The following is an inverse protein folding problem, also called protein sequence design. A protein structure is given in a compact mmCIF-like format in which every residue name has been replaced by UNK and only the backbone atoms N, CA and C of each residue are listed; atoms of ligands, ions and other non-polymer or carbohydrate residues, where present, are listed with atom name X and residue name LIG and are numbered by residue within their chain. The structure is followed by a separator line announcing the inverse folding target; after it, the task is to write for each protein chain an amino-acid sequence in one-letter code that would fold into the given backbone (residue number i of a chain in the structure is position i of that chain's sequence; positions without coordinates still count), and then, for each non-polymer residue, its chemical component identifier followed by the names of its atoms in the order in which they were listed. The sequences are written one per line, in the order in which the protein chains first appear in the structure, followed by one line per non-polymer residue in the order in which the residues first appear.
data_IF_566265871379
#
_entry.id   IF_566265871379
#
_cell.length_a   1.000
_cell.length_b   1.000
_cell.length_c   1.000
_cell.angle_alpha   90.00
_cell.angle_beta   90.00
_cell.angle_gamma   90.00
#
_symmetry.space_group_name_H-M   'P 1'
#
loop_
_entity.id
_entity.type
_entity.pdbx_description
1 polymer ?
#
# COMPACT_ATOMS: atom_id res chain seq x y z
N UNK A 1 50.11 -3.00 22.71
CA UNK A 1 48.93 -3.65 22.92
C UNK A 1 47.94 -2.91 21.94
N UNK A 2 47.64 -3.51 21.15
CA UNK A 2 46.96 -2.73 19.94
C UNK A 2 45.39 -2.81 19.88
N UNK A 3 44.48 -1.70 20.90
CA UNK A 3 43.56 -1.28 20.84
C UNK A 3 42.57 -1.92 19.66
N UNK A 4 41.31 -2.60 20.21
CA UNK A 4 40.74 -3.19 18.74
C UNK A 4 39.64 -2.03 19.35
N UNK A 5 39.39 -1.39 18.64
CA UNK A 5 38.11 -0.47 18.83
C UNK A 5 37.01 -1.58 17.99
N UNK A 6 36.26 -2.03 18.82
CA UNK A 6 34.68 -2.43 19.18
C UNK A 6 34.22 -1.31 18.27
N UNK A 7 33.66 -1.43 16.86
CA UNK A 7 32.48 -0.35 16.14
C UNK A 7 31.71 -1.26 15.87
N UNK A 8 30.89 -0.08 17.18
CA UNK A 8 28.97 -1.25 17.61
C UNK A 8 28.17 -0.77 16.41
N UNK A 9 28.18 -1.03 15.39
CA UNK A 9 27.33 -0.28 14.46
C UNK A 9 25.50 -0.66 14.97
N UNK A 10 25.31 0.11 15.77
CA UNK A 10 23.80 0.57 15.83
C UNK A 10 23.18 0.50 14.29
N UNK A 11 23.20 -0.78 13.83
CA UNK A 11 21.70 -0.58 13.31
C UNK A 11 20.52 -0.84 13.70
N UNK A 12 20.41 0.50 14.26
CA UNK A 12 19.21 0.84 14.96
C UNK A 12 17.86 0.86 13.81
N UNK A 13 17.48 -0.27 13.90
CA UNK A 13 16.18 -0.79 13.39
C UNK A 13 14.88 0.32 13.44
N UNK A 14 14.61 1.58 12.82
CA UNK A 14 13.57 2.41 12.99
C UNK A 14 12.52 1.44 13.06
N UNK A 15 11.90 1.34 13.91
CA UNK A 15 10.54 1.06 13.62
C UNK A 15 9.74 1.74 13.11
N UNK A 16 9.13 2.27 12.02
CA UNK A 16 8.20 2.81 11.76
C UNK A 16 6.58 2.62 12.21
N UNK A 17 6.01 3.26 13.06
CA UNK A 17 4.64 3.18 13.36
C UNK A 17 3.14 3.66 12.34
N UNK A 18 1.98 3.12 12.84
CA UNK A 18 0.84 2.94 11.12
C UNK A 18 0.81 4.61 11.04
N UNK A 19 1.51 5.81 11.75
CA UNK A 19 0.62 6.94 11.72
C UNK A 19 1.91 7.58 10.72
N UNK A 20 3.68 6.65 10.73
CA UNK A 20 4.24 7.38 10.13
C UNK A 20 4.32 6.34 8.49
N UNK A 21 3.81 5.59 8.26
CA UNK A 21 3.32 4.74 7.55
C UNK A 21 2.67 5.45 6.26
N UNK A 22 1.87 6.01 6.85
CA UNK A 22 0.68 7.04 6.01
C UNK A 22 1.34 8.30 5.38
N UNK A 23 2.01 8.52 6.02
CA UNK A 23 3.27 9.82 5.71
C UNK A 23 4.36 9.36 4.56
N UNK A 24 4.87 8.00 4.82
CA UNK A 24 5.47 7.53 3.74
C UNK A 24 5.13 6.74 2.41
N UNK A 25 3.53 6.69 2.38
CA UNK A 25 2.93 5.65 1.57
C UNK A 25 2.71 6.63 0.18
N UNK A 26 3.73 6.74 -0.33
CA UNK A 26 4.31 7.59 -1.79
C UNK A 26 5.21 6.58 -2.60
N UNK A 27 5.36 7.02 -3.50
CA UNK A 27 5.89 5.92 -4.72
C UNK A 27 7.82 6.23 -3.83
N UNK A 28 8.22 5.92 -3.32
CA UNK A 28 9.47 5.67 -2.61
C UNK A 28 10.72 5.62 -4.04
N UNK A 29 10.46 4.94 -5.60
CA UNK A 29 11.10 4.53 -6.41
C UNK A 29 11.48 5.79 -6.90
N UNK A 30 10.45 7.16 -7.10
CA UNK A 30 10.82 8.73 -7.78
C UNK A 30 11.52 9.40 -6.74
N UNK A 31 12.79 9.78 -7.06
CA UNK A 31 13.91 10.85 -6.19
C UNK A 31 13.02 12.23 -5.84
N UNK A 32 12.84 12.59 -6.73
CA UNK A 32 11.49 14.14 -6.83
C UNK A 32 10.43 13.75 -5.74
N UNK A 33 9.69 12.65 -5.69
CA UNK A 33 8.93 12.56 -4.40
C UNK A 33 9.34 12.49 -3.03
N UNK A 34 10.80 10.85 -2.91
CA UNK A 34 11.12 10.75 -1.79
C UNK A 34 11.42 12.16 -1.08
N UNK A 35 11.93 13.30 -2.16
CA UNK A 35 12.86 14.51 -1.61
C UNK A 35 12.18 15.14 -0.86
N UNK A 36 10.89 15.22 -1.12
CA UNK A 36 9.91 15.79 -0.29
C UNK A 36 8.75 15.22 0.92
N UNK A 37 9.31 14.03 1.19
CA UNK A 37 8.72 13.14 2.51
C UNK A 37 9.37 13.43 3.54
N UNK A 38 9.31 13.52 4.63
CA UNK A 38 9.53 13.53 6.02
C UNK A 38 10.80 12.80 5.94
N UNK A 39 12.17 12.90 6.97
CA UNK A 39 13.33 12.68 6.77
C UNK A 39 13.14 11.02 6.98
N UNK A 40 12.29 10.37 8.23
CA UNK A 40 12.45 9.06 8.51
C UNK A 40 11.51 8.33 7.33
N UNK A 41 10.70 8.96 6.20
CA UNK A 41 10.64 7.80 5.22
C UNK A 41 11.82 7.64 4.06
N UNK A 42 12.69 9.36 3.95
CA UNK A 42 13.82 9.14 3.20
C UNK A 42 14.93 8.02 3.74
N UNK A 43 14.82 7.58 4.72
CA UNK A 43 15.81 6.64 5.54
C UNK A 43 15.59 5.79 5.97
N UNK A 44 14.19 5.24 5.20
CA UNK A 44 14.04 3.48 5.69
C UNK A 44 15.13 2.30 5.56
N UNK A 45 14.88 1.44 6.57
CA UNK A 45 15.89 0.07 6.62
C UNK A 45 15.43 -0.43 4.99
N UNK A 46 16.24 -1.63 4.77
CA UNK A 46 16.05 -2.32 3.19
C UNK A 46 14.52 -3.38 3.32
N UNK A 47 14.52 -3.71 4.62
CA UNK A 47 13.01 -4.41 4.69
C UNK A 47 11.67 -3.74 5.09
N UNK A 48 12.07 -2.28 5.11
CA UNK A 48 11.04 -1.72 5.31
C UNK A 48 10.33 -1.01 4.08
N UNK A 49 11.63 -0.58 3.37
CA UNK A 49 11.68 -0.18 1.79
C UNK A 49 10.97 -1.33 0.93
N UNK A 50 11.28 -2.52 0.44
CA UNK A 50 10.70 -3.44 0.38
C UNK A 50 9.47 -4.22 0.90
N UNK A 51 9.09 -3.68 2.03
CA UNK A 51 7.47 -4.29 2.71
C UNK A 51 6.55 -2.76 1.74
N UNK A 52 7.71 -1.50 1.55
CA UNK A 52 6.62 -0.51 1.20
C UNK A 52 6.46 -0.84 -0.40
N UNK A 53 7.25 -1.29 -1.09
CA UNK A 53 7.43 -1.42 -2.10
C UNK A 53 6.11 -2.32 -2.64
N UNK A 54 6.48 -3.71 -2.06
CA UNK A 54 5.00 -4.69 -1.97
C UNK A 54 4.15 -3.88 -2.05
N UNK A 55 3.91 -3.06 -0.82
CA UNK A 55 2.58 -2.63 -0.61
C UNK A 55 1.87 -1.81 -1.79
N UNK A 56 2.84 -1.22 -2.67
CA UNK A 56 2.58 -0.35 -4.00
C UNK A 56 2.48 -1.20 -4.92
N UNK A 57 2.79 -2.27 -4.82
CA UNK A 57 3.03 -3.26 -6.42
C UNK A 57 1.02 -3.73 -5.98
N UNK A 58 1.04 -3.98 -4.63
CA UNK A 58 -0.88 -4.28 -4.64
C UNK A 58 -1.52 -3.54 -4.44
N UNK A 59 -1.37 -2.52 -4.09
CA UNK A 59 -2.33 -1.06 -4.63
C UNK A 59 -2.23 -1.03 -6.38
N UNK A 60 -1.24 -1.00 -7.09
CA UNK A 60 -1.19 -0.97 -8.13
C UNK A 60 -2.17 -2.11 -9.21
N UNK A 61 -2.25 -3.11 -8.72
CA UNK A 61 -3.00 -4.54 -8.60
C UNK A 61 -4.35 -4.14 -8.63
N UNK A 62 -5.01 -3.77 -7.80
CA UNK A 62 -5.93 -3.60 -7.29
C UNK A 62 -6.53 -2.48 -8.17
N UNK A 63 -5.89 -1.32 -8.26
CA UNK A 63 -6.29 -0.16 -9.13
C UNK A 63 -6.53 -0.23 -10.22
N UNK A 64 -5.86 -1.54 -10.82
CA UNK A 64 -6.01 -1.56 -12.35
C UNK A 64 -7.42 -2.75 -12.58
N UNK A 65 -7.40 -3.05 -11.63
CA UNK A 65 -8.62 -4.35 -11.15
C UNK A 65 -10.16 -3.30 -11.48
N UNK A 66 -9.76 -2.18 -10.33
CA UNK A 66 -10.89 -2.09 -10.41
C UNK A 66 -11.73 -1.15 -11.96
N UNK A 67 -10.57 -0.61 -12.54
CA UNK A 67 -10.31 0.19 -13.82
C UNK A 67 -10.73 -1.05 -14.75
N UNK A 68 -10.62 -1.85 -14.66
CA UNK A 68 -11.11 -2.99 -15.25
C UNK A 68 -12.36 -3.02 -15.42
N UNK A 69 -12.81 -3.17 -14.11
CA UNK A 69 -14.31 -3.47 -13.83
C UNK A 69 -15.15 -2.77 -14.00
N UNK A 70 -15.00 -1.42 -13.81
CA UNK A 70 -15.61 -0.44 -14.10
C UNK A 70 -16.03 0.46 -15.56
N UNK A 71 -14.50 -0.30 -16.45
CA UNK A 71 -14.73 -0.05 -18.15
C UNK A 71 -15.38 -0.98 -18.18
N UNK A 72 -15.82 -2.37 -17.65
CA UNK A 72 -16.54 -3.17 -18.31
C UNK A 72 -18.09 -2.97 -18.15
N UNK A 73 -18.32 -1.98 -17.09
CA UNK A 73 -19.78 -1.45 -17.03
C UNK A 73 -20.20 -0.75 -18.40
N UNK A 74 -19.53 -0.65 -19.47
CA UNK A 74 -19.67 0.23 -20.72
C UNK A 74 -20.46 1.88 -20.18
N UNK A 75 -20.12 2.12 -19.14
CA UNK A 75 -21.23 3.32 -19.28
C UNK A 75 -19.71 4.43 -19.34
N UNK A 76 -18.36 4.20 -19.72
CA UNK A 76 -17.47 5.50 -19.63
C UNK A 76 -17.89 6.07 -21.46
N UNK A 77 -17.55 7.72 -21.20
CA UNK A 77 -17.89 8.44 -22.28
C UNK A 77 -16.85 9.21 -22.98
N UNK A 78 -16.99 10.18 -23.98
CA UNK A 78 -15.93 10.64 -24.34
C UNK A 78 -15.03 11.63 -23.39
N UNK A 79 -15.57 11.98 -22.56
CA UNK A 79 -15.14 13.46 -21.74
C UNK A 79 -14.68 12.42 -20.31
N UNK A 80 -15.56 11.23 -19.92
CA UNK A 80 -15.26 10.81 -18.66
C UNK A 80 -15.52 9.52 -18.33
N UNK A 81 -14.08 8.75 -17.56
CA UNK A 81 -14.21 7.76 -17.33
C UNK A 81 -15.37 7.40 -16.44
N UNK A 82 -16.20 6.30 -16.06
CA UNK A 82 -17.32 5.88 -14.88
C UNK A 82 -16.65 5.59 -13.59
N UNK A 83 -16.74 5.61 -12.77
CA UNK A 83 -16.54 5.50 -11.31
C UNK A 83 -17.48 5.12 -10.75
N UNK A 84 -17.28 3.58 -10.16
CA UNK A 84 -18.57 2.90 -9.66
C UNK A 84 -18.92 3.02 -8.14
N UNK A 85 -18.86 3.95 -7.47
CA UNK A 85 -18.47 4.87 -6.34
C UNK A 85 -19.59 3.83 -5.51
N UNK A 86 -20.65 3.53 -5.45
CA UNK A 86 -21.28 2.31 -4.75
C UNK A 86 -20.49 1.20 -4.52
N UNK A 87 -20.33 1.06 -5.58
CA UNK A 87 -19.10 -0.85 -5.77
C UNK A 87 -17.63 -0.69 -5.05
N UNK A 88 -17.13 0.49 -4.87
CA UNK A 88 -16.17 0.82 -4.07
C UNK A 88 -16.23 0.93 -2.78
N UNK A 89 -17.53 1.99 -2.70
CA UNK A 89 -17.91 1.93 -1.19
C UNK A 89 -18.10 0.71 -0.53
N UNK A 90 -18.87 -0.14 -1.37
CA UNK A 90 -19.28 -1.69 -0.90
C UNK A 90 -17.63 -2.50 -0.56
N UNK A 91 -17.24 -2.71 -1.77
CA UNK A 91 -15.83 -3.21 -1.37
C UNK A 91 -14.79 -3.09 -0.42
N UNK A 92 -14.84 -1.29 -0.57
CA UNK A 92 -13.90 -1.28 1.00
C UNK A 92 -14.70 -1.59 2.38
N UNK A 93 -16.02 -1.82 2.45
CA UNK A 93 -16.66 -1.88 3.63
C UNK A 93 -16.63 -3.62 3.69
N UNK A 94 -16.27 -4.40 2.63
CA UNK A 94 -16.25 -5.82 2.80
C UNK A 94 -15.06 -6.38 3.26
N UNK A 95 -13.66 -5.61 3.12
CA UNK A 95 -13.08 -6.46 3.42
C UNK A 95 -12.30 -5.60 4.88
N UNK A 96 -12.95 -4.11 5.30
CA UNK A 96 -12.73 -3.47 6.62
C UNK A 96 -11.38 -2.97 6.85
N UNK A 97 -10.68 -2.36 5.75
CA UNK A 97 -9.33 -2.08 5.29
C UNK A 97 -8.96 -1.17 6.68
N UNK A 98 -9.63 -0.38 7.28
CA UNK A 98 -9.50 0.60 8.56
C UNK A 98 -9.28 -0.29 9.49
N UNK A 99 -9.63 -1.36 9.73
CA UNK A 99 -8.72 -1.88 10.66
C UNK A 99 -7.13 -2.24 10.80
N UNK A 100 -6.58 -2.45 9.04
CA UNK A 100 -5.58 -2.73 9.21
C UNK A 100 -4.75 -1.39 9.80
N UNK A 101 -4.77 -0.24 10.04
CA UNK A 101 -4.83 0.84 10.76
C UNK A 101 -4.56 0.86 12.24
N UNK A 102 -5.64 0.29 12.99
CA UNK A 102 -5.43 0.16 14.71
C UNK A 102 -4.37 0.46 14.96
N UNK A 103 -4.11 1.20 16.06
CA UNK A 103 -3.30 2.41 16.91
C UNK A 103 -1.98 0.91 17.96
N UNK A 104 -1.12 1.32 16.94
CA UNK A 104 0.70 1.04 17.69
C UNK A 104 0.80 -1.05 17.08
N UNK A 105 0.09 -1.42 15.87
CA UNK A 105 1.21 -1.99 15.31
C UNK A 105 2.25 -1.93 14.28
N UNK A 106 3.27 -2.89 14.39
CA UNK A 106 4.42 -2.70 13.63
C UNK A 106 4.01 -2.17 11.78
N UNK A 107 5.02 -1.51 11.49
CA UNK A 107 5.12 -1.47 9.91
C UNK A 107 4.80 -2.83 9.24
N UNK A 108 5.35 -4.01 9.35
CA UNK A 108 5.00 -5.32 8.66
C UNK A 108 3.98 -5.87 8.66
N UNK A 109 2.94 -5.27 9.98
CA UNK A 109 1.77 -5.82 10.41
C UNK A 109 1.06 -5.15 10.05
N UNK A 110 1.00 -3.51 9.71
CA UNK A 110 0.21 -2.33 8.69
C UNK A 110 0.44 -3.17 7.55
N UNK A 111 1.68 -3.40 7.03
CA UNK A 111 1.66 -3.44 5.89
C UNK A 111 1.00 -4.78 4.88
N UNK A 112 1.50 -5.75 5.40
CA UNK A 112 0.84 -7.31 5.06
C UNK A 112 -0.63 -7.13 5.31
N UNK A 113 -1.60 -6.72 6.53
CA UNK A 113 -2.75 -6.47 6.39
C UNK A 113 -3.18 -5.88 5.68
N UNK A 114 -2.82 -4.49 4.57
CA UNK A 114 -2.87 -3.60 3.73
C UNK A 114 -2.81 -4.69 2.48
N UNK A 115 -1.90 -5.55 2.60
CA UNK A 115 -1.62 -6.22 1.25
C UNK A 115 -2.56 -7.61 0.99
N UNK A 116 -3.08 -8.12 1.85
CA UNK A 116 -3.95 -9.47 2.12
C UNK A 116 -5.55 -8.63 2.08
N UNK A 117 -5.95 -7.16 2.38
CA UNK A 117 -6.88 -6.87 2.21
C UNK A 117 -7.26 -6.41 0.88
N UNK A 118 -5.91 -6.12 -0.01
CA UNK A 118 -6.05 -5.46 -1.36
C UNK A 118 -6.43 -6.86 -2.19
N UNK A 119 -5.66 -8.35 -1.79
CA UNK A 119 -6.16 -9.14 -2.64
C UNK A 119 -7.17 -9.98 -2.47
N UNK A 120 -7.86 -9.45 -1.10
CA UNK A 120 -9.34 -10.11 -1.15
C UNK A 120 -10.54 -8.92 -1.77
N UNK A 121 -9.70 -7.61 -1.95
CA UNK A 121 -10.65 -6.69 -3.08
C UNK A 121 -10.85 -7.33 -4.12
N UNK A 122 -9.00 -7.70 -4.56
CA UNK A 122 -8.73 -8.28 -6.28
C UNK A 122 -9.75 -9.18 -6.66
N UNK A 123 -9.75 -10.36 -5.65
CA UNK A 123 -10.44 -11.62 -5.53
C UNK A 123 -11.95 -11.47 -5.62
N UNK A 124 -12.45 -10.52 -4.90
CA UNK A 124 -14.12 -10.13 -4.75
C UNK A 124 -14.28 -9.18 -6.52
N UNK A 125 -13.82 -9.00 -7.06
CA UNK A 125 -13.49 -8.00 -8.34
C UNK A 125 -13.36 -9.26 -9.29
N UNK A 126 -12.69 -9.93 -9.39
CA UNK A 126 -12.80 -10.91 -10.29
C UNK A 126 -14.08 -11.65 -10.03
N UNK A 127 -14.14 -11.91 -9.29
CA UNK A 127 -15.88 -13.22 -9.15
C UNK A 127 -16.81 -11.99 -9.45
N UNK A 128 -16.84 -10.61 -9.39
CA UNK A 128 -17.94 -9.80 -9.89
C UNK A 128 -17.85 -9.95 -11.65
N UNK A 129 -17.02 -9.97 -12.20
CA UNK A 129 -16.46 -9.56 -13.56
C UNK A 129 -16.74 -11.12 -14.24
N UNK A 130 -16.24 -12.58 -13.59
CA UNK A 130 -17.51 -13.62 -14.01
C UNK A 130 -19.06 -13.63 -13.91
N UNK A 131 -19.34 -13.00 -12.75
CA UNK A 131 -21.60 -12.94 -12.98
C UNK A 131 -21.92 -12.04 -13.84
N UNK A 132 -21.10 -11.07 -14.66
CA UNK A 132 -21.09 -9.79 -16.06
C UNK A 132 -21.04 -10.86 -17.48
N UNK A 133 -20.46 -11.84 -17.36
CA UNK A 133 -19.84 -12.65 -18.94
C UNK A 133 -20.99 -13.87 -18.74
#
# INVERSE_FOLDING_TARGET
MRLVAVMVVFCGSFYMTSGQFLECDVDLDDPAILAQLPYECQHLDEASNELMRQEAISFRTFHSKLLEYEAAQGKNTEDEIYMDMDFRRWLYGQVEINLCSEIEEPLEKVVKCLIEKRQEMVDIIAASVVKQK
#
